data_IF_305360277752
#
_entry.id   IF_305360277752
#
_cell.length_a   1.000
_cell.length_b   1.000
_cell.length_c   1.000
_cell.angle_alpha   90.00
_cell.angle_beta   90.00
_cell.angle_gamma   90.00
#
_symmetry.space_group_name_H-M   'P 1'
#
loop_
_entity.id
_entity.type
_entity.pdbx_description
1 polymer ?
#
# COMPACT_ATOMS: atom_id res chain seq x y z
N UNK A 1 17.65 -0.92 -43.12
CA UNK A 1 16.82 -2.51 -42.88
C UNK A 1 17.10 -3.16 -41.27
N UNK A 2 15.93 -3.26 -40.56
CA UNK A 2 16.19 -3.58 -39.34
C UNK A 2 16.75 -5.16 -39.13
N UNK A 3 17.61 -4.92 -38.09
CA UNK A 3 18.49 -6.55 -37.96
C UNK A 3 17.50 -7.40 -37.17
N UNK A 4 17.11 -8.63 -36.91
CA UNK A 4 16.78 -9.26 -35.97
C UNK A 4 16.62 -8.87 -34.43
N UNK A 5 18.21 -8.28 -34.19
CA UNK A 5 18.56 -7.69 -32.83
C UNK A 5 17.84 -6.28 -32.40
N UNK A 6 17.66 -5.55 -33.69
CA UNK A 6 16.67 -4.30 -33.34
C UNK A 6 14.93 -4.48 -33.29
N UNK A 7 14.58 -5.74 -34.07
CA UNK A 7 12.94 -6.30 -34.17
C UNK A 7 12.90 -6.94 -32.96
N UNK A 8 13.89 -7.55 -32.05
CA UNK A 8 14.10 -7.87 -30.35
C UNK A 8 14.15 -6.98 -29.53
N UNK A 9 15.03 -5.93 -29.82
CA UNK A 9 14.90 -5.05 -28.84
C UNK A 9 13.61 -4.09 -28.88
N UNK A 10 13.14 -3.60 -29.91
CA UNK A 10 12.02 -2.95 -30.09
C UNK A 10 10.56 -3.66 -30.26
N UNK A 11 10.58 -5.36 -30.01
CA UNK A 11 9.54 -6.07 -29.27
C UNK A 11 9.63 -6.02 -27.71
N UNK A 12 10.97 -6.26 -26.93
CA UNK A 12 11.06 -6.18 -25.52
C UNK A 12 10.76 -4.91 -25.28
N UNK A 13 11.40 -3.80 -25.69
CA UNK A 13 10.76 -2.45 -25.54
C UNK A 13 9.17 -1.86 -25.07
N UNK A 14 9.30 -2.32 -26.33
CA UNK A 14 7.39 -2.66 -26.31
C UNK A 14 6.67 -3.38 -24.73
N UNK A 15 7.03 -4.87 -25.06
CA UNK A 15 6.24 -5.61 -24.12
C UNK A 15 7.45 -5.90 -22.62
N UNK A 16 8.55 -5.37 -22.42
CA UNK A 16 8.81 -5.47 -21.23
C UNK A 16 8.01 -4.37 -20.56
N UNK A 17 7.23 -3.06 -21.25
CA UNK A 17 6.38 -2.45 -20.69
C UNK A 17 4.89 -3.22 -20.43
N UNK A 18 4.81 -4.32 -20.86
CA UNK A 18 3.35 -4.86 -20.34
C UNK A 18 3.67 -6.01 -19.32
N UNK A 19 4.77 -6.52 -18.88
CA UNK A 19 5.20 -7.65 -18.09
C UNK A 19 6.66 -7.18 -17.04
N UNK A 20 6.06 -7.19 -15.75
CA UNK A 20 7.50 -6.63 -15.39
C UNK A 20 7.41 -6.97 -13.68
N UNK A 21 8.39 -5.97 -12.48
CA UNK A 21 7.97 -6.28 -11.10
C UNK A 21 7.44 -4.95 -10.78
N UNK A 22 6.14 -5.57 -9.97
CA UNK A 22 5.62 -4.28 -9.18
C UNK A 22 5.90 -4.45 -7.63
N UNK A 23 4.99 -3.39 -6.84
CA UNK A 23 4.76 -3.89 -5.69
C UNK A 23 2.86 -3.62 -5.49
N UNK A 24 2.80 -4.35 -4.63
CA UNK A 24 1.37 -4.29 -4.17
C UNK A 24 1.63 -4.33 -3.18
N UNK A 25 0.42 -2.71 -2.68
CA UNK A 25 0.55 -2.26 -0.95
C UNK A 25 -0.88 -2.51 -0.53
N UNK A 26 -0.79 -2.88 0.40
CA UNK A 26 -2.05 -2.91 1.33
C UNK A 26 -2.23 -2.03 2.30
N UNK A 27 -3.06 -0.79 2.30
CA UNK A 27 -3.50 -0.19 3.69
C UNK A 27 -4.22 -0.82 4.81
N UNK A 28 -4.32 -0.58 5.86
CA UNK A 28 -4.78 -0.79 6.92
C UNK A 28 -4.73 -0.26 7.86
N UNK A 29 -6.04 -0.03 8.28
CA UNK A 29 -6.26 1.39 9.61
C UNK A 29 -6.45 0.51 10.73
N UNK A 30 -6.59 0.92 12.22
CA UNK A 30 -6.81 0.95 13.24
C UNK A 30 -7.23 2.30 14.01
N UNK A 31 -8.45 2.11 14.51
CA UNK A 31 -8.34 2.95 15.44
C UNK A 31 -8.34 2.85 16.83
N UNK A 32 -7.98 3.54 17.45
CA UNK A 32 -6.80 3.69 18.87
C UNK A 32 -7.13 4.65 20.02
N UNK A 33 -6.84 4.62 20.80
CA UNK A 33 -7.09 6.00 21.74
C UNK A 33 -5.97 6.88 22.19
N UNK A 34 -5.55 7.76 22.50
CA UNK A 34 -4.16 8.16 23.32
C UNK A 34 -4.70 8.05 24.51
N UNK A 35 -3.74 7.10 25.15
CA UNK A 35 -3.90 6.55 26.61
C UNK A 35 -4.14 7.59 27.81
N UNK A 36 -2.69 8.70 27.52
CA UNK A 36 -2.81 9.35 28.41
C UNK A 36 -2.46 10.97 27.88
N UNK A 37 -2.41 12.23 28.54
CA UNK A 37 -1.92 13.32 27.50
C UNK A 37 -0.20 13.61 27.63
N UNK A 38 -0.19 13.59 25.87
CA UNK A 38 1.33 13.48 25.51
C UNK A 38 1.79 15.16 25.43
N UNK A 39 2.80 15.40 25.76
CA UNK A 39 2.82 16.59 25.89
C UNK A 39 3.86 16.89 24.55
N UNK A 40 3.85 18.60 23.95
CA UNK A 40 4.64 18.70 22.94
C UNK A 40 6.06 18.58 23.36
N UNK A 41 7.05 18.49 22.04
CA UNK A 41 8.42 17.81 22.52
C UNK A 41 8.42 16.19 22.57
N UNK A 42 7.19 15.61 22.96
CA UNK A 42 7.41 14.24 23.23
C UNK A 42 7.90 13.50 21.58
N UNK A 43 8.62 12.42 22.05
CA UNK A 43 8.69 10.81 20.64
C UNK A 43 8.22 9.76 21.08
N UNK A 44 7.35 9.56 22.21
CA UNK A 44 6.77 8.43 22.94
C UNK A 44 5.61 8.71 23.38
N UNK A 45 4.65 8.33 22.75
CA UNK A 45 3.31 7.68 23.04
C UNK A 45 2.46 6.60 23.30
N UNK A 46 1.24 6.65 24.49
CA UNK A 46 0.70 5.36 24.68
C UNK A 46 -0.55 5.05 24.24
N UNK A 47 -1.57 4.18 23.35
CA UNK A 47 -2.19 3.58 23.17
C UNK A 47 -2.96 2.88 23.80
N UNK A 48 -4.69 3.18 24.16
CA UNK A 48 -5.27 2.10 24.21
C UNK A 48 -6.61 2.02 23.66
N UNK A 49 -7.32 1.03 24.15
CA UNK A 49 -8.23 0.40 23.31
C UNK A 49 -7.90 -0.13 21.55
N UNK A 50 -6.67 -0.54 21.82
CA UNK A 50 -6.41 -1.20 20.55
C UNK A 50 -7.34 -2.38 20.16
N UNK A 51 -7.35 -2.16 19.03
CA UNK A 51 -8.17 -3.24 18.04
C UNK A 51 -7.37 -4.99 18.27
N UNK A 52 -8.16 -5.72 18.34
CA UNK A 52 -7.20 -7.23 18.83
C UNK A 52 -6.60 -7.32 17.18
N UNK A 53 -7.30 -7.05 15.85
CA UNK A 53 -6.61 -7.77 14.86
C UNK A 53 -4.76 -5.75 14.68
N UNK A 54 -4.84 -5.19 15.71
CA UNK A 54 -3.32 -4.78 15.62
C UNK A 54 -2.72 -5.53 17.04
N UNK A 55 -1.76 -6.23 16.31
CA UNK A 55 -0.97 -7.38 17.52
C UNK A 55 0.13 -6.50 17.96
N UNK A 56 0.71 -6.01 17.11
CA UNK A 56 1.79 -5.19 17.17
C UNK A 56 2.12 -4.10 16.51
N UNK A 57 2.72 -2.86 16.94
CA UNK A 57 2.92 -1.72 16.34
C UNK A 57 4.31 -2.36 14.80
N UNK A 58 4.30 -1.73 13.71
CA UNK A 58 5.48 -2.14 12.97
C UNK A 58 6.26 -0.72 12.53
N UNK A 59 7.48 -0.71 12.51
CA UNK A 59 8.21 0.36 11.94
C UNK A 59 7.51 1.14 10.52
N UNK A 60 7.56 1.85 10.46
CA UNK A 60 6.66 3.07 9.46
C UNK A 60 5.04 3.10 9.13
N UNK A 61 4.72 2.52 10.67
CA UNK A 61 2.81 2.33 10.55
C UNK A 61 3.29 4.04 10.69
N UNK A 62 2.10 4.96 10.39
CA UNK A 62 2.01 6.43 10.71
C UNK A 62 0.63 6.89 11.50
N UNK A 63 0.72 7.63 12.07
CA UNK A 63 -0.68 8.30 13.03
C UNK A 63 -0.78 9.53 12.82
N UNK A 64 -1.84 10.51 12.59
CA UNK A 64 -1.86 11.75 13.23
C UNK A 64 -1.85 12.27 14.07
N UNK A 65 -1.54 13.57 14.68
CA UNK A 65 -1.64 14.17 15.74
C UNK A 65 -1.91 15.55 15.16
N UNK A 66 -3.27 16.43 15.92
CA UNK A 66 -3.53 17.65 15.28
C UNK A 66 -3.08 17.39 13.43
N UNK A 67 -2.13 18.24 12.52
CA UNK A 67 -2.28 18.29 11.14
C UNK A 67 -0.90 18.13 10.91
N UNK A 68 0.22 16.67 11.63
CA UNK A 68 1.31 16.46 11.88
C UNK A 68 1.18 14.74 11.60
N UNK A 69 1.22 14.17 10.89
CA UNK A 69 2.02 12.72 10.64
C UNK A 69 3.30 12.28 10.81
N UNK A 70 2.93 11.61 11.78
CA UNK A 70 4.33 10.52 12.79
C UNK A 70 4.40 9.50 12.58
N UNK A 71 5.43 8.76 12.20
CA UNK A 71 5.70 7.56 11.89
C UNK A 71 6.88 7.00 12.40
N UNK A 72 5.99 5.92 13.26
CA UNK A 72 6.63 4.89 14.14
C UNK A 72 7.86 4.21 13.77
N UNK A 73 9.05 4.33 14.85
CA UNK A 73 10.07 3.83 14.97
C UNK A 73 10.31 2.37 15.29
N UNK A 74 9.68 2.13 16.53
CA UNK A 74 9.89 0.84 17.00
C UNK A 74 8.21 0.02 16.94
N UNK A 75 8.91 -1.72 17.36
CA UNK A 75 7.94 -2.44 16.95
C UNK A 75 7.66 -2.78 19.17
N UNK A 76 6.15 -2.68 19.00
CA UNK A 76 5.50 -2.53 20.30
C UNK A 76 5.00 -3.64 20.02
N UNK A 77 4.19 -4.67 20.77
CA UNK A 77 3.47 -5.55 21.34
C UNK A 77 2.21 -5.40 21.92
N UNK A 78 1.22 -5.77 21.24
CA UNK A 78 -0.36 -4.69 21.87
C UNK A 78 -0.26 -5.78 23.16
N UNK A 79 -0.43 -5.59 24.15
CA UNK A 79 -1.17 -6.30 25.64
C UNK A 79 -2.30 -5.81 26.35
N UNK A 80 -3.09 -6.69 26.42
CA UNK A 80 -4.39 -5.98 26.92
C UNK A 80 -4.80 -5.27 26.79
N UNK A 81 -4.97 -4.83 25.40
CA UNK A 81 -5.42 -3.58 24.68
C UNK A 81 -5.01 -2.30 24.51
N UNK A 82 -3.70 -2.45 25.04
CA UNK A 82 -2.87 -1.34 25.05
C UNK A 82 -1.34 -1.28 24.25
N UNK A 83 -0.69 -0.40 23.86
CA UNK A 83 0.52 -0.08 23.31
C UNK A 83 1.37 0.61 24.35
N UNK A 84 2.08 0.89 25.01
CA UNK A 84 2.81 1.34 25.72
C UNK A 84 4.22 1.77 25.12
N UNK A 85 4.72 2.81 25.11
CA UNK A 85 5.81 3.07 25.12
C UNK A 85 5.87 3.67 22.86
N UNK A 86 4.92 4.16 22.41
CA UNK A 86 5.39 3.64 21.19
C UNK A 86 6.10 4.64 20.54
N UNK A 87 7.01 4.97 19.87
CA UNK A 87 8.16 5.79 19.41
C UNK A 87 8.46 5.75 18.23
N UNK A 88 8.10 7.62 17.97
CA UNK A 88 7.90 8.24 16.50
C UNK A 88 8.89 9.30 16.57
N UNK A 89 8.67 9.50 14.96
CA UNK A 89 9.50 11.44 14.49
C UNK A 89 8.57 11.59 13.58
N UNK A 90 8.30 12.52 13.31
CA UNK A 90 8.75 13.84 13.95
C UNK A 90 8.44 13.99 15.69
N UNK A 91 8.87 14.67 16.99
CA UNK A 91 8.54 14.66 17.79
C UNK A 91 7.20 15.61 17.54
N UNK A 92 6.02 16.06 18.56
CA UNK A 92 5.20 16.53 18.65
C UNK A 92 5.25 18.25 18.72
N UNK A 93 4.36 18.59 17.62
CA UNK A 93 4.54 19.99 17.94
C UNK A 93 3.28 20.79 18.32
N UNK A 94 2.27 19.78 18.39
CA UNK A 94 1.20 20.20 19.39
C UNK A 94 0.75 18.78 20.36
N UNK A 95 0.09 19.30 21.71
CA UNK A 95 -0.14 18.17 22.95
C UNK A 95 -1.34 17.28 21.85
N UNK A 96 -1.01 15.77 22.28
CA UNK A 96 -1.80 15.01 22.23
C UNK A 96 -3.15 14.60 23.36
N UNK A 97 -3.87 14.94 23.52
CA UNK A 97 -5.13 15.00 24.79
C UNK A 97 -5.33 13.43 25.05
N UNK A 98 -5.47 12.95 26.19
CA UNK A 98 -5.72 11.83 26.47
C UNK A 98 -7.52 11.51 26.17
N UNK A 99 -7.42 10.00 25.80
CA UNK A 99 -8.64 9.64 25.02
C UNK A 99 -9.12 10.38 23.67
N UNK A 100 -8.68 10.89 22.89
CA UNK A 100 -8.51 11.52 21.36
C UNK A 100 -8.35 10.21 20.90
N UNK A 101 -9.04 9.83 19.58
CA UNK A 101 -9.47 8.78 18.80
C UNK A 101 -7.58 9.03 17.94
N UNK A 102 -7.08 8.61 17.47
CA UNK A 102 -6.04 8.17 16.66
C UNK A 102 -6.30 7.05 15.18
N UNK A 103 -6.11 7.35 14.36
CA UNK A 103 -6.04 6.42 13.20
C UNK A 103 -4.34 6.01 12.44
N UNK A 104 -3.92 4.83 12.82
CA UNK A 104 -2.96 4.29 13.24
C UNK A 104 -2.91 3.54 12.01
N UNK A 105 -2.31 3.97 10.57
CA UNK A 105 -2.07 3.44 9.08
C UNK A 105 -1.08 2.77 8.82
N UNK A 106 -1.05 1.55 8.36
CA UNK A 106 -0.12 0.29 8.28
C UNK A 106 0.06 0.12 6.68
N UNK A 107 0.77 0.43 5.72
CA UNK A 107 1.22 -0.17 4.05
C UNK A 107 2.07 -1.24 4.67
N UNK A 108 1.64 -2.37 4.08
CA UNK A 108 1.96 -3.70 3.87
C UNK A 108 2.65 -3.98 2.61
N UNK A 109 3.94 -3.85 1.82
CA UNK A 109 4.19 -3.94 0.35
C UNK A 109 4.64 -5.18 0.42
N UNK A 110 4.21 -5.43 -0.98
CA UNK A 110 4.46 -7.08 -1.71
C UNK A 110 5.15 -6.82 -3.03
N UNK A 111 6.38 -7.53 -3.13
CA UNK A 111 6.62 -8.01 -4.28
C UNK A 111 6.58 -8.70 -5.12
N UNK A 112 5.71 -8.29 -6.30
CA UNK A 112 4.67 -9.15 -7.07
C UNK A 112 5.46 -9.24 -8.62
N UNK A 113 4.81 -10.10 -9.54
CA UNK A 113 4.85 -9.91 -10.93
C UNK A 113 3.69 -9.75 -11.45
N UNK A 114 3.58 -8.16 -12.37
CA UNK A 114 2.40 -7.93 -12.90
C UNK A 114 2.88 -8.30 -14.73
N UNK A 115 1.41 -8.37 -15.39
CA UNK A 115 1.16 -8.37 -17.09
C UNK A 115 0.22 -7.17 -16.82
N UNK A 116 0.12 -6.58 -17.45
CA UNK A 116 -0.77 -5.11 -18.26
C UNK A 116 -1.30 -5.74 -19.29
N UNK A 117 -3.05 -5.93 -19.28
CA UNK A 117 -3.58 -6.67 -20.33
C UNK A 117 -4.18 -5.61 -21.21
N UNK A 118 -4.65 -4.23 -20.46
CA UNK A 118 -5.44 -3.14 -21.12
C UNK A 118 -5.29 -1.83 -20.32
N UNK A 119 -5.37 -1.20 -21.18
CA UNK A 119 -6.00 0.35 -20.70
C UNK A 119 -7.01 0.78 -21.63
N UNK A 120 -7.49 1.69 -20.85
CA UNK A 120 -8.92 2.66 -20.95
C UNK A 120 -9.84 1.48 -22.20
N UNK A 121 -10.28 0.51 -22.13
CA UNK A 121 -11.02 -0.25 -22.95
C UNK A 121 -10.65 -0.80 -24.43
N UNK A 122 -9.25 -0.23 -24.16
CA UNK A 122 -9.06 -1.30 -25.73
C UNK A 122 -7.85 -1.92 -25.15
N UNK A 123 -8.21 -3.01 -25.76
CA UNK A 123 -7.18 -4.19 -25.95
C UNK A 123 -5.13 -3.45 -26.41
N UNK A 124 -4.44 -3.68 -25.43
CA UNK A 124 -3.02 -3.35 -26.33
C UNK A 124 -2.39 -4.08 -26.99
N UNK A 125 -2.53 -3.17 -28.18
CA UNK A 125 -1.98 -3.25 -29.56
C UNK A 125 -1.14 -1.92 -29.86
N UNK A 126 0.41 -1.91 -29.24
CA UNK A 126 1.06 -1.12 -29.63
C UNK A 126 1.02 0.24 -28.41
N UNK A 127 2.14 0.00 -27.03
CA UNK A 127 3.24 0.71 -27.08
C UNK A 127 3.32 2.80 -26.57
N UNK A 128 1.52 3.22 -26.28
CA UNK A 128 2.22 4.17 -25.58
C UNK A 128 0.77 4.82 -24.82
N UNK A 129 0.91 5.09 -24.09
CA UNK A 129 -0.08 5.65 -22.72
C UNK A 129 -0.11 6.60 -21.80
N UNK A 130 -1.39 7.41 -21.87
CA UNK A 130 -1.74 8.45 -20.87
C UNK A 130 -2.92 8.80 -20.61
N UNK A 131 -2.99 7.80 -19.16
CA UNK A 131 -3.96 8.26 -18.61
C UNK A 131 -5.57 7.43 -18.61
N UNK A 132 -5.56 6.70 -17.75
CA UNK A 132 -7.47 5.85 -17.08
C UNK A 132 -6.49 4.60 -16.39
N UNK A 133 -7.83 3.32 -16.88
CA UNK A 133 -8.20 2.57 -16.35
C UNK A 133 -7.04 1.57 -16.67
N UNK A 134 -6.07 0.82 -15.76
CA UNK A 134 -5.30 -0.11 -16.09
C UNK A 134 -6.37 -1.41 -15.72
N UNK A 135 -5.13 -3.00 -16.69
CA UNK A 135 -6.31 -3.90 -16.38
C UNK A 135 -4.57 -4.86 -15.85
N UNK A 136 -4.56 -5.42 -14.83
CA UNK A 136 -3.23 -6.19 -14.76
C UNK A 136 -3.51 -8.10 -14.50
N UNK A 137 -2.84 -8.30 -14.71
CA UNK A 137 -2.65 -10.21 -14.48
C UNK A 137 -1.56 -9.90 -13.52
N UNK A 138 -1.46 -10.44 -11.88
CA UNK A 138 -0.80 -9.86 -10.57
C UNK A 138 -0.74 -11.58 -9.96
N UNK A 139 0.41 -12.09 -10.26
CA UNK A 139 0.92 -12.99 -9.94
C UNK A 139 1.82 -13.09 -8.27
N UNK A 140 1.41 -14.31 -7.45
CA UNK A 140 2.26 -14.43 -6.13
C UNK A 140 1.41 -13.31 -5.61
N UNK A 141 0.35 -13.16 -5.20
CA UNK A 141 0.16 -12.02 -4.57
C UNK A 141 -0.76 -12.76 -3.03
N UNK A 142 0.05 -12.43 -1.99
CA UNK A 142 -0.61 -13.08 -0.63
C UNK A 142 -1.59 -12.81 0.03
N UNK A 143 -2.52 -11.51 -0.81
CA UNK A 143 -3.87 -11.82 -0.08
C UNK A 143 -4.55 -11.91 -1.25
N UNK A 144 -5.89 -12.16 -0.81
CA UNK A 144 -7.18 -11.38 -2.13
C UNK A 144 -6.91 -10.25 -2.38
N UNK A 145 -7.15 -9.24 -3.42
CA UNK A 145 -7.34 -7.98 -3.82
C UNK A 145 -8.75 -7.98 -3.41
N UNK A 146 -8.59 -6.42 -2.85
CA UNK A 146 -10.31 -5.47 -2.73
C UNK A 146 -10.30 -4.20 -3.47
N UNK A 147 -11.18 -3.66 -4.03
CA UNK A 147 -11.57 -2.37 -4.68
C UNK A 147 -12.13 -1.45 -3.49
N UNK A 148 -11.18 -1.46 -2.27
CA UNK A 148 -11.69 -0.63 -0.85
C UNK A 148 -10.84 0.26 -0.77
N UNK A 149 -10.21 1.16 -1.82
CA UNK A 149 -9.04 1.77 -1.90
C UNK A 149 -7.95 1.79 -0.99
N UNK A 150 -8.07 0.28 -0.12
CA UNK A 150 -6.90 0.01 0.43
C UNK A 150 -5.85 -0.41 0.23
N UNK A 151 -6.09 -1.18 -1.15
CA UNK A 151 -5.00 -2.21 -2.28
C UNK A 151 -4.68 -1.23 -3.29
N UNK A 152 -3.48 -1.21 -3.58
CA UNK A 152 -2.59 -0.70 -4.67
C UNK A 152 -1.84 -1.03 -5.69
N UNK A 153 -1.39 -1.36 -6.23
CA UNK A 153 -0.63 -1.82 -7.51
C UNK A 153 0.54 -0.05 -7.63
N UNK A 154 1.76 -0.93 -7.15
CA UNK A 154 2.83 0.31 -7.36
C UNK A 154 3.57 -0.31 -9.31
N UNK A 155 3.31 0.78 -9.59
CA UNK A 155 4.22 -0.14 -11.58
C UNK A 155 4.78 1.28 -11.99
N UNK A 156 5.95 0.97 -12.61
CA UNK A 156 6.48 1.82 -13.74
C UNK A 156 6.24 3.65 -12.87
N UNK A 157 6.49 3.85 -11.32
CA UNK A 157 6.58 4.51 -11.06
C UNK A 157 5.22 4.73 -10.33
N UNK A 158 4.36 4.62 -10.82
CA UNK A 158 2.70 4.95 -10.57
C UNK A 158 2.37 4.43 -9.54
N UNK A 159 1.28 5.15 -8.85
CA UNK A 159 1.11 4.40 -7.70
C UNK A 159 -1.28 4.21 -7.96
N UNK A 160 -1.30 3.14 -8.41
CA UNK A 160 -2.60 2.77 -8.95
C UNK A 160 -3.71 2.01 -7.99
N UNK A 161 -4.78 2.65 -7.69
CA UNK A 161 -5.87 2.25 -6.93
C UNK A 161 -6.58 0.87 -7.42
N UNK A 162 -6.72 0.03 -6.28
CA UNK A 162 -7.39 -1.17 -6.97
C UNK A 162 -8.74 -0.92 -7.70
N UNK A 163 -9.63 -1.13 -7.75
CA UNK A 163 -11.45 -0.87 -8.16
C UNK A 163 -11.73 -2.16 -7.84
N UNK A 164 -12.94 -2.54 -7.69
CA UNK A 164 -14.21 -4.28 -7.62
C UNK A 164 -13.92 -4.65 -8.73
N UNK A 165 -13.27 -4.20 -9.63
CA UNK A 165 -13.58 -5.72 -10.89
C UNK A 165 -11.99 -6.13 -11.05
N UNK A 166 -12.74 -7.60 -10.01
CA UNK A 166 -11.44 -8.63 -9.16
C UNK A 166 -12.33 -9.53 -10.24
N UNK A 167 -10.73 -10.57 -10.67
CA UNK A 167 -11.54 -11.87 -10.89
C UNK A 167 -9.89 -12.78 -10.87
N UNK A 168 -10.52 -13.99 -10.80
CA UNK A 168 -9.27 -15.18 -11.04
C UNK A 168 -9.06 -15.10 -12.80
N UNK A 169 -7.82 -15.48 -13.08
CA UNK A 169 -7.52 -15.77 -14.37
C UNK A 169 -8.21 -17.32 -14.94
N UNK A 170 -8.26 -18.01 -15.84
CA UNK A 170 -9.01 -18.93 -16.59
C UNK A 170 -7.92 -20.31 -15.93
N UNK A 171 -6.79 -19.96 -15.34
CA UNK A 171 -5.84 -21.01 -14.58
C UNK A 171 -6.16 -21.16 -13.00
N UNK A 172 -6.92 -20.01 -12.49
CA UNK A 172 -7.01 -19.64 -10.70
C UNK A 172 -5.62 -19.20 -10.55
N UNK A 173 -4.43 -19.25 -10.63
CA UNK A 173 -2.90 -18.83 -10.82
C UNK A 173 -3.02 -17.90 -10.46
N UNK A 174 -3.41 -16.74 -10.94
CA UNK A 174 -3.13 -15.20 -10.95
C UNK A 174 -4.33 -14.31 -10.43
N UNK A 175 -4.28 -13.54 -10.17
CA UNK A 175 -5.44 -12.14 -10.18
C UNK A 175 -5.65 -11.41 -11.17
N UNK A 176 -6.62 -11.32 -11.77
CA UNK A 176 -6.96 -10.36 -13.20
C UNK A 176 -7.29 -8.93 -12.00
N UNK A 177 -6.70 -8.01 -12.17
CA UNK A 177 -7.14 -6.62 -10.96
C UNK A 177 -7.18 -5.68 -12.22
N UNK A 178 -8.56 -4.50 -12.21
CA UNK A 178 -8.28 -3.23 -12.50
C UNK A 178 -8.05 -2.20 -11.58
N UNK A 179 -7.19 -1.25 -12.32
CA UNK A 179 -6.58 -0.37 -10.68
C UNK A 179 -6.42 1.24 -11.97
N UNK A 180 -6.45 1.96 -11.47
CA UNK A 180 -6.41 3.57 -11.85
C UNK A 180 -5.83 4.39 -10.31
#
# INVERSE_FOLDING_TARGET
MLTPADIGNAIRDALGGFAGSAVYRVSTTFNVRVAALTAVGATTINFNNVPAALTATAIGDTFPVGATTHTVTNVITTAGGLLTGVTFTPALVTQAASATQVVISRAADHSVRVIMEQVDGYNLIGGLYAGGDYRFTVFDLPVEPSGSGAHKVIWGGKTLTVQAEISRDQTGAAWIVRAK
#
